data_IF_691445888122
#
_entry.id   IF_691445888122
#
_cell.length_a   1.000
_cell.length_b   1.000
_cell.length_c   1.000
_cell.angle_alpha   90.00
_cell.angle_beta   90.00
_cell.angle_gamma   90.00
#
_symmetry.space_group_name_H-M   'P 1'
#
loop_
_entity.id
_entity.type
_entity.pdbx_description
1 polymer ?
#
# COMPACT_ATOMS: atom_id res chain seq x y z
N UNK A 1 -18.48 -5.49 -14.24
CA UNK A 1 -16.82 -5.21 -13.66
C UNK A 1 -16.24 -7.00 -13.42
N UNK A 2 -17.18 -7.29 -12.26
CA UNK A 2 -16.48 -8.50 -11.58
C UNK A 2 -16.19 -9.88 -12.57
N UNK A 3 -17.59 -9.80 -13.71
CA UNK A 3 -16.72 -11.09 -14.83
C UNK A 3 -15.86 -10.89 -15.35
N UNK A 4 -15.64 -9.72 -15.67
CA UNK A 4 -14.02 -9.75 -16.53
C UNK A 4 -12.95 -9.76 -15.35
N UNK A 5 -12.66 -9.49 -14.31
CA UNK A 5 -11.30 -9.94 -13.30
C UNK A 5 -11.71 -10.84 -13.23
N UNK A 6 -13.07 -11.92 -13.07
CA UNK A 6 -12.60 -13.03 -12.93
C UNK A 6 -11.93 -13.81 -14.04
N UNK A 7 -12.23 -13.85 -15.34
CA UNK A 7 -11.87 -14.07 -16.42
C UNK A 7 -10.49 -14.08 -16.51
N UNK A 8 -9.97 -12.32 -16.26
CA UNK A 8 -8.45 -11.92 -15.95
C UNK A 8 -7.94 -13.13 -14.93
N UNK A 9 -8.23 -12.35 -14.14
CA UNK A 9 -7.69 -13.07 -12.53
C UNK A 9 -7.32 -14.84 -12.43
N UNK A 10 -8.83 -15.14 -12.68
CA UNK A 10 -8.42 -16.52 -11.93
C UNK A 10 -8.38 -17.58 -13.73
N UNK A 11 -9.12 -17.03 -14.74
CA UNK A 11 -8.61 -17.91 -15.85
C UNK A 11 -7.20 -17.50 -16.66
N UNK A 12 -7.46 -16.19 -16.81
CA UNK A 12 -5.98 -16.04 -16.77
C UNK A 12 -4.50 -16.43 -16.55
N UNK A 13 -5.37 -16.21 -14.98
CA UNK A 13 -3.56 -16.88 -13.86
C UNK A 13 -3.56 -18.07 -14.42
N UNK A 14 -4.56 -19.10 -14.29
CA UNK A 14 -4.32 -20.71 -14.47
C UNK A 14 -3.62 -20.92 -15.91
N UNK A 15 -4.44 -20.17 -16.87
CA UNK A 15 -3.74 -19.95 -18.48
C UNK A 15 -2.40 -19.58 -18.76
N UNK A 16 -2.28 -18.65 -17.86
CA UNK A 16 -0.74 -18.12 -17.83
C UNK A 16 0.29 -18.75 -17.40
N UNK A 17 0.15 -19.31 -16.34
CA UNK A 17 0.93 -20.52 -15.98
C UNK A 17 1.46 -21.65 -16.32
N UNK A 18 0.29 -22.09 -17.25
CA UNK A 18 0.10 -23.49 -17.80
C UNK A 18 0.95 -22.90 -19.31
N UNK A 19 0.54 -22.08 -19.77
CA UNK A 19 1.09 -21.96 -21.28
C UNK A 19 2.83 -21.69 -21.36
N UNK A 20 2.76 -20.50 -19.59
CA UNK A 20 4.37 -20.27 -20.05
C UNK A 20 5.30 -21.71 -19.56
N UNK A 21 4.83 -22.77 -18.73
CA UNK A 21 5.61 -23.41 -18.57
C UNK A 21 5.74 -24.57 -19.85
N UNK A 22 5.15 -24.38 -21.32
CA UNK A 22 5.40 -24.67 -22.53
C UNK A 22 6.32 -23.96 -22.96
N UNK A 23 6.50 -22.60 -22.70
CA UNK A 23 7.42 -21.83 -24.02
C UNK A 23 8.61 -21.88 -22.93
N UNK A 24 8.74 -21.81 -21.93
CA UNK A 24 10.15 -21.85 -21.35
C UNK A 24 10.46 -23.36 -20.94
N UNK A 25 10.26 -24.59 -22.05
CA UNK A 25 10.58 -25.75 -22.10
C UNK A 25 10.46 -26.59 -20.42
N UNK A 26 10.18 -25.97 -19.74
CA UNK A 26 9.36 -26.54 -18.11
C UNK A 26 8.88 -27.56 -17.97
N UNK A 27 7.89 -27.79 -19.13
CA UNK A 27 6.88 -29.27 -19.26
C UNK A 27 7.09 -29.77 -20.26
N UNK A 28 7.38 -31.10 -19.85
CA UNK A 28 7.41 -32.50 -20.55
C UNK A 28 6.37 -33.43 -20.60
N UNK A 29 6.21 -34.48 -21.36
CA UNK A 29 4.94 -35.51 -20.94
C UNK A 29 5.01 -35.81 -19.68
N UNK A 30 5.76 -36.50 -19.04
CA UNK A 30 5.90 -36.88 -17.93
C UNK A 30 5.71 -36.07 -16.94
N UNK A 31 5.96 -34.90 -16.93
CA UNK A 31 5.71 -33.75 -15.57
C UNK A 31 4.29 -33.00 -15.99
N UNK A 32 3.45 -33.09 -17.02
CA UNK A 32 2.72 -32.26 -17.67
C UNK A 32 1.59 -32.42 -15.77
N UNK A 33 1.19 -33.45 -15.39
CA UNK A 33 0.17 -33.35 -14.62
C UNK A 33 0.39 -32.59 -12.93
N UNK A 34 1.82 -32.38 -12.96
CA UNK A 34 2.51 -31.64 -12.52
C UNK A 34 2.17 -30.06 -12.22
N UNK A 35 2.43 -29.79 -13.70
CA UNK A 35 2.15 -28.37 -13.93
C UNK A 35 0.25 -27.97 -14.32
N UNK A 36 -0.42 -29.01 -14.24
CA UNK A 36 -1.78 -28.70 -14.34
C UNK A 36 -1.82 -28.60 -12.45
N UNK A 37 -1.67 -29.42 -11.61
CA UNK A 37 -1.90 -28.84 -10.36
C UNK A 37 -1.33 -27.53 -10.14
N UNK A 38 -0.16 -27.25 -10.61
CA UNK A 38 0.88 -26.03 -10.27
C UNK A 38 -0.20 -25.06 -10.69
N UNK A 39 -0.95 -25.28 -12.21
CA UNK A 39 -1.96 -23.77 -12.54
C UNK A 39 -3.36 -24.03 -12.19
N UNK A 40 -3.59 -24.81 -11.22
CA UNK A 40 -4.70 -25.14 -10.40
C UNK A 40 -4.79 -24.62 -8.89
N UNK A 41 -3.69 -24.57 -8.80
CA UNK A 41 -3.38 -23.73 -7.17
C UNK A 41 -3.16 -22.45 -7.33
N UNK A 42 -2.97 -21.93 -8.58
CA UNK A 42 -2.44 -20.37 -9.05
C UNK A 42 -4.17 -20.15 -9.12
N UNK A 43 -4.22 -20.84 -9.83
CA UNK A 43 -6.41 -20.70 -9.80
C UNK A 43 -6.80 -20.53 -8.74
N UNK A 44 -6.72 -20.80 -8.16
CA UNK A 44 -7.75 -21.52 -6.71
C UNK A 44 -7.48 -19.95 -6.07
N UNK A 45 -6.05 -19.53 -5.42
CA UNK A 45 -5.54 -18.69 -4.85
C UNK A 45 -6.17 -17.92 -5.31
N UNK A 46 -6.17 -17.48 -6.71
CA UNK A 46 -6.75 -16.28 -7.41
C UNK A 46 -8.30 -16.03 -7.31
N UNK A 47 -9.26 -17.47 -7.17
CA UNK A 47 -10.16 -17.42 -7.46
C UNK A 47 -11.13 -17.10 -5.59
N UNK A 48 -10.19 -17.51 -3.96
CA UNK A 48 -10.13 -17.18 -3.20
C UNK A 48 -10.36 -15.70 -2.97
N UNK A 49 -9.34 -15.28 -3.48
CA UNK A 49 -8.85 -13.66 -3.51
C UNK A 49 -10.32 -13.00 -4.40
N UNK A 50 -11.13 -13.23 -5.19
CA UNK A 50 -12.08 -12.83 -6.03
C UNK A 50 -13.25 -13.52 -5.07
N UNK A 51 -13.22 -14.36 -5.00
CA UNK A 51 -14.77 -14.39 -3.90
C UNK A 51 -15.04 -13.93 -2.66
N UNK A 52 -13.59 -13.32 -1.98
CA UNK A 52 -13.42 -12.40 -1.16
C UNK A 52 -13.58 -11.14 -1.16
N UNK A 53 -13.30 -10.62 -2.61
CA UNK A 53 -13.82 -9.41 -3.06
C UNK A 53 -15.33 -8.96 -3.07
N UNK A 54 -15.73 -9.61 -3.87
CA UNK A 54 -17.54 -9.79 -3.74
C UNK A 54 -17.93 -10.31 -3.00
N UNK A 55 -17.47 -11.06 -1.84
CA UNK A 55 -17.94 -11.13 -0.55
C UNK A 55 -18.04 -9.96 0.40
N UNK A 56 -16.89 -8.59 0.16
CA UNK A 56 -16.73 -7.74 0.91
C UNK A 56 -17.41 -6.95 -0.17
N UNK A 57 -17.79 -7.16 -1.14
CA UNK A 57 -18.40 -5.97 -2.12
C UNK A 57 -20.03 -6.11 -2.11
N UNK A 58 -20.21 -7.60 -1.78
CA UNK A 58 -21.82 -7.62 -1.64
C UNK A 58 -22.48 -7.79 0.05
N UNK A 59 -21.35 -7.77 0.69
CA UNK A 59 -21.56 -7.71 2.31
C UNK A 59 -21.71 -6.07 2.58
N UNK A 60 -21.00 -5.07 2.12
CA UNK A 60 -21.09 -3.52 2.27
C UNK A 60 -20.78 -3.26 3.79
N UNK A 61 -21.32 -3.84 4.77
CA UNK A 61 -21.42 -3.17 6.22
C UNK A 61 -20.63 -3.67 7.17
N UNK A 62 -19.15 -4.22 6.68
CA UNK A 62 -17.98 -4.21 7.47
C UNK A 62 -16.88 -2.99 7.41
N UNK A 63 -16.58 -2.28 8.20
CA UNK A 63 -15.68 -1.15 8.06
C UNK A 63 -14.67 -2.12 8.10
N UNK A 64 -13.63 -2.10 7.02
CA UNK A 64 -12.04 -3.08 6.88
C UNK A 64 -11.18 -1.99 7.62
N UNK A 65 -11.22 -2.31 8.61
CA UNK A 65 -10.37 -1.07 9.37
C UNK A 65 -8.89 -2.06 10.21
N UNK A 66 -8.73 -3.72 9.58
CA UNK A 66 -8.52 -4.30 11.28
C UNK A 66 -6.90 -4.40 11.58
N UNK A 67 -6.06 -4.42 10.05
CA UNK A 67 -4.68 -4.62 9.99
C UNK A 67 -4.34 -3.95 8.83
N UNK A 68 -3.33 -2.80 9.34
CA UNK A 68 -2.32 -1.72 8.44
C UNK A 68 -1.28 -2.46 7.96
N UNK A 69 -0.97 -3.16 8.60
CA UNK A 69 0.23 -4.71 7.96
C UNK A 69 0.03 -5.30 6.98
N UNK A 70 -0.93 -5.96 6.79
CA UNK A 70 -1.72 -7.01 5.72
C UNK A 70 -2.23 -6.22 4.64
N UNK A 71 -2.72 -4.68 4.84
CA UNK A 71 -2.76 -4.16 3.62
C UNK A 71 -2.33 -3.70 2.66
N UNK A 72 -0.48 -2.97 3.75
CA UNK A 72 0.60 -2.85 2.95
C UNK A 72 0.81 -3.73 1.86
N UNK A 73 1.10 -5.05 2.99
CA UNK A 73 1.70 -6.79 1.90
C UNK A 73 0.83 -7.18 0.89
N UNK A 74 -0.41 -7.03 1.12
CA UNK A 74 -1.61 -7.26 0.03
C UNK A 74 -1.40 -6.44 -1.48
N UNK A 75 -1.14 -4.86 -1.18
CA UNK A 75 -0.75 -4.03 -2.31
C UNK A 75 0.97 -4.56 -2.89
N UNK A 76 1.33 -4.64 -1.60
CA UNK A 76 2.69 -5.24 -2.73
C UNK A 76 2.67 -6.66 -3.12
N UNK A 77 1.47 -7.30 -2.96
CA UNK A 77 1.48 -9.01 -3.52
C UNK A 77 1.16 -8.39 -4.56
N UNK A 78 -0.29 -7.42 -4.90
CA UNK A 78 -0.96 -7.44 -6.17
C UNK A 78 0.07 -6.43 -6.82
N UNK A 79 1.09 -5.70 -6.74
CA UNK A 79 2.05 -5.04 -7.29
C UNK A 79 2.70 -5.95 -7.98
N UNK A 80 3.61 -7.02 -7.41
CA UNK A 80 4.22 -7.39 -8.02
C UNK A 80 3.78 -9.15 -8.19
N UNK A 81 3.07 -9.73 -7.83
CA UNK A 81 2.68 -11.15 -8.03
C UNK A 81 1.67 -11.22 -9.15
N UNK A 82 0.53 -10.47 -8.96
CA UNK A 82 -0.52 -10.42 -9.85
C UNK A 82 -0.37 -10.08 -10.87
N UNK A 83 0.58 -8.74 -11.17
CA UNK A 83 0.79 -8.36 -12.29
C UNK A 83 1.90 -8.95 -12.66
N UNK A 84 2.59 -9.57 -12.07
CA UNK A 84 3.92 -10.82 -12.74
C UNK A 84 3.21 -11.58 -13.52
N UNK A 85 2.26 -12.18 -12.55
CA UNK A 85 1.59 -13.80 -13.37
C UNK A 85 0.69 -13.13 -14.72
N UNK A 86 -0.17 -12.07 -14.40
CA UNK A 86 -1.24 -11.62 -15.56
C UNK A 86 -0.51 -10.53 -16.68
N UNK A 87 0.44 -10.19 -16.52
CA UNK A 87 0.87 -8.89 -17.49
C UNK A 87 2.23 -9.71 -18.27
N UNK A 88 2.94 -10.52 -17.63
CA UNK A 88 4.03 -11.13 -18.45
C UNK A 88 3.88 -12.62 -18.72
N UNK A 89 3.50 -13.40 -17.60
CA UNK A 89 3.43 -14.87 -18.02
C UNK A 89 1.85 -15.05 -18.62
N UNK A 90 0.75 -13.62 -18.55
CA UNK A 90 -0.72 -13.94 -19.44
C UNK A 90 -0.19 -13.55 -20.85
N UNK A 91 0.91 -12.63 -20.95
CA UNK A 91 1.17 -12.15 -22.75
C UNK A 91 1.56 -13.17 -23.36
N UNK A 92 2.62 -13.71 -22.70
CA UNK A 92 3.40 -15.00 -23.65
C UNK A 92 2.77 -15.90 -23.60
N UNK A 93 1.68 -16.46 -22.26
CA UNK A 93 1.06 -17.75 -22.27
C UNK A 93 -0.42 -17.78 -23.42
N UNK A 94 -0.93 -16.29 -23.52
CA UNK A 94 -1.64 -15.78 -24.05
C UNK A 94 -1.59 -15.80 -25.85
N UNK A 95 -0.12 -15.28 -26.11
CA UNK A 95 0.66 -15.60 -27.26
C UNK A 95 0.51 -16.78 -27.54
N UNK A 96 1.31 -17.90 -27.18
CA UNK A 96 1.30 -19.37 -26.82
C UNK A 96 -0.25 -19.64 -27.19
N UNK A 97 -1.14 -20.05 -26.69
CA UNK A 97 -2.00 -21.02 -26.26
C UNK A 97 -2.88 -20.36 -27.59
N UNK A 98 -3.11 -18.57 -28.24
CA UNK A 98 -3.58 -18.46 -29.23
C UNK A 98 -2.94 -19.19 -30.83
N UNK A 99 -1.48 -19.27 -30.32
CA UNK A 99 -0.94 -19.85 -31.73
C UNK A 99 -1.60 -21.48 -32.36
N UNK A 100 -1.94 -21.83 -30.97
CA UNK A 100 -2.77 -23.49 -30.95
C UNK A 100 -4.42 -23.06 -31.19
N UNK A 101 -4.52 -22.10 -31.13
CA UNK A 101 -6.45 -22.31 -31.42
C UNK A 101 -6.31 -21.79 -33.34
N UNK A 102 -5.96 -21.14 -33.78
CA UNK A 102 -5.56 -20.78 -35.00
C UNK A 102 -4.97 -21.94 -35.88
N UNK A 103 -4.60 -22.95 -35.46
CA UNK A 103 -3.98 -24.14 -36.06
C UNK A 103 -2.32 -23.68 -36.27
N UNK A 104 -1.54 -22.54 -36.46
CA UNK A 104 -0.40 -21.80 -36.56
C UNK A 104 0.61 -22.83 -36.46
N UNK A 105 0.86 -23.28 -35.16
CA UNK A 105 1.55 -24.18 -34.82
C UNK A 105 1.83 -25.79 -35.07
N UNK A 106 2.48 -25.89 -36.34
CA UNK A 106 2.91 -27.38 -36.88
C UNK A 106 4.18 -27.45 -36.49
N UNK A 107 5.00 -28.66 -36.74
CA UNK A 107 5.87 -29.18 -36.38
C UNK A 107 7.12 -28.52 -36.72
N UNK A 108 6.99 -27.39 -37.87
CA UNK A 108 7.84 -26.67 -38.61
C UNK A 108 7.91 -25.14 -37.68
N UNK A 109 6.79 -25.13 -37.58
CA UNK A 109 6.63 -23.63 -36.97
C UNK A 109 6.43 -23.42 -35.44
N UNK A 110 6.51 -24.58 -34.83
CA UNK A 110 6.33 -24.15 -33.37
C UNK A 110 7.91 -23.42 -32.40
N UNK A 111 8.79 -23.75 -33.25
CA UNK A 111 10.01 -23.26 -32.61
C UNK A 111 10.32 -21.58 -32.75
N UNK A 112 9.45 -21.18 -34.21
CA UNK A 112 9.06 -19.75 -34.64
C UNK A 112 8.04 -19.41 -33.16
N UNK A 113 7.11 -19.68 -32.91
CA UNK A 113 5.88 -19.14 -32.19
C UNK A 113 6.69 -18.63 -30.96
N UNK A 114 7.18 -20.22 -30.35
CA UNK A 114 8.30 -20.32 -29.08
C UNK A 114 8.89 -18.72 -29.11
N UNK A 115 9.79 -18.62 -30.04
CA UNK A 115 10.87 -17.62 -29.82
C UNK A 115 9.97 -16.19 -29.76
N UNK A 116 8.55 -16.26 -30.22
CA UNK A 116 8.06 -14.94 -30.69
C UNK A 116 7.18 -14.81 -28.79
N UNK A 117 6.97 -15.63 -28.23
CA UNK A 117 6.31 -15.42 -26.90
C UNK A 117 7.84 -15.60 -26.14
N UNK A 118 8.71 -15.88 -26.27
CA UNK A 118 9.58 -15.66 -24.90
C UNK A 118 10.32 -14.11 -25.39
N UNK A 119 10.25 -13.36 -26.58
CA UNK A 119 10.79 -12.27 -26.82
C UNK A 119 9.56 -10.98 -26.15
N UNK A 120 8.11 -11.78 -26.86
CA UNK A 120 7.21 -11.08 -25.73
C UNK A 120 7.11 -11.27 -23.82
N UNK A 121 7.52 -12.41 -23.83
CA UNK A 121 8.35 -12.06 -22.12
C UNK A 121 8.78 -11.34 -21.58
N UNK A 122 10.02 -11.47 -22.54
CA UNK A 122 11.08 -10.65 -22.35
C UNK A 122 10.65 -8.94 -22.19
N UNK A 123 10.21 -8.62 -22.76
CA UNK A 123 9.68 -7.20 -23.29
C UNK A 123 8.29 -6.95 -22.35
N UNK A 124 8.01 -7.76 -21.54
CA UNK A 124 6.55 -7.29 -20.38
C UNK A 124 7.20 -7.62 -19.25
N UNK A 125 8.48 -8.10 -19.19
CA UNK A 125 9.33 -8.50 -17.59
C UNK A 125 9.96 -7.10 -17.51
N UNK A 126 10.58 -6.62 -18.54
CA UNK A 126 11.53 -5.55 -18.72
C UNK A 126 10.48 -4.56 -17.71
N UNK A 127 9.41 -4.35 -18.83
CA UNK A 127 8.13 -3.23 -18.21
C UNK A 127 7.70 -3.39 -16.57
N UNK A 128 7.77 -4.80 -16.33
CA UNK A 128 7.13 -5.27 -15.09
C UNK A 128 8.01 -4.55 -14.37
N UNK A 129 9.88 -5.02 -14.59
CA UNK A 129 10.89 -5.04 -13.56
C UNK A 129 10.63 -3.15 -13.26
N UNK A 130 10.76 -2.76 -14.34
CA UNK A 130 10.57 -0.95 -14.21
C UNK A 130 9.78 -0.37 -13.25
N UNK A 131 7.90 -0.65 -13.36
CA UNK A 131 7.29 -0.63 -12.55
C UNK A 131 7.47 -0.88 -10.92
N UNK A 132 8.00 -2.24 -11.10
CA UNK A 132 8.66 -2.73 -9.29
C UNK A 132 10.00 -1.46 -8.86
N UNK A 133 10.77 -0.85 -9.71
CA UNK A 133 11.85 -0.42 -9.18
C UNK A 133 11.17 1.53 -8.60
N UNK A 134 10.25 1.96 -9.44
CA UNK A 134 9.60 3.13 -9.53
C UNK A 134 8.80 3.10 -8.10
N UNK A 135 7.60 1.50 -7.97
CA UNK A 135 7.04 1.59 -6.81
C UNK A 135 8.31 1.80 -5.81
N UNK A 136 9.43 0.69 -5.60
CA UNK A 136 9.82 0.51 -4.46
C UNK A 136 10.67 2.13 -4.10
N UNK A 137 10.86 3.06 -5.35
CA UNK A 137 11.78 4.32 -5.27
C UNK A 137 10.89 5.20 -4.74
N UNK A 138 9.22 5.06 -5.01
CA UNK A 138 8.63 5.93 -4.27
C UNK A 138 8.27 5.35 -3.10
N UNK A 139 8.11 4.48 -2.33
CA UNK A 139 7.81 3.59 -0.85
C UNK A 139 9.10 4.07 -0.07
N UNK A 140 10.56 4.23 -0.54
CA UNK A 140 11.39 4.88 0.06
C UNK A 140 11.75 6.54 0.33
N UNK A 141 10.99 6.97 -0.82
CA UNK A 141 10.97 9.01 -0.48
C UNK A 141 9.99 8.77 0.26
N UNK A 142 8.27 8.36 0.26
CA UNK A 142 7.42 8.42 1.16
C UNK A 142 8.00 7.92 3.05
N UNK A 143 8.73 6.70 3.18
CA UNK A 143 9.33 6.64 4.45
C UNK A 143 10.49 7.65 4.86
N UNK A 144 11.56 8.37 4.05
CA UNK A 144 12.16 9.27 4.63
C UNK A 144 11.58 10.52 4.53
N UNK A 145 10.28 11.08 4.32
CA UNK A 145 9.48 12.35 4.74
C UNK A 145 8.87 11.53 5.67
N UNK A 146 8.29 10.10 6.39
CA UNK A 146 8.08 10.51 7.94
C UNK A 146 9.05 10.39 8.69
N UNK A 147 10.13 9.92 8.57
CA UNK A 147 11.03 10.09 9.80
C UNK A 147 11.42 11.33 10.10
N UNK A 148 11.62 12.11 8.78
CA UNK A 148 11.56 13.76 8.74
C UNK A 148 10.77 14.50 9.87
N UNK A 149 9.31 13.91 9.35
CA UNK A 149 8.48 14.50 10.15
C UNK A 149 8.17 14.31 11.34
N UNK A 150 8.44 13.29 11.75
CA UNK A 150 9.05 12.19 13.01
C UNK A 150 10.01 13.23 13.78
N UNK A 151 11.18 13.27 13.18
CA UNK A 151 12.27 13.79 13.84
C UNK A 151 12.01 15.60 13.99
N UNK A 152 11.21 16.20 13.55
CA UNK A 152 10.85 17.98 13.46
C UNK A 152 9.73 18.12 14.89
N UNK A 153 8.88 16.79 15.04
CA UNK A 153 7.56 16.94 16.03
C UNK A 153 8.81 16.69 17.76
N UNK A 154 9.65 15.77 17.55
CA UNK A 154 9.99 15.26 18.82
C UNK A 154 11.00 16.69 19.08
N UNK A 155 11.89 17.49 17.75
CA UNK A 155 12.19 18.81 18.06
C UNK A 155 11.98 19.75 18.47
N UNK A 156 10.70 20.00 18.48
CA UNK A 156 9.81 21.45 18.54
C UNK A 156 8.68 20.99 19.98
N UNK A 157 9.14 19.72 21.04
CA UNK A 157 8.27 19.42 21.91
C UNK A 157 9.57 19.64 23.27
N UNK A 158 10.78 19.38 22.43
CA UNK A 158 12.15 19.47 23.67
C UNK A 158 12.36 20.82 24.02
N UNK A 159 12.13 21.44 22.47
CA UNK A 159 12.60 23.27 22.55
C UNK A 159 11.35 23.71 23.50
N UNK A 160 9.88 23.39 23.64
CA UNK A 160 8.79 24.05 24.24
C UNK A 160 9.40 23.32 25.82
N UNK A 161 9.64 22.31 25.71
CA UNK A 161 9.96 21.99 27.31
C UNK A 161 11.01 22.58 28.19
N UNK A 162 12.48 22.64 27.20
CA UNK A 162 13.50 23.56 27.51
C UNK A 162 13.22 25.13 28.39
N UNK A 163 12.23 25.74 27.01
CA UNK A 163 11.21 27.43 27.50
C UNK A 163 11.10 27.45 28.55
N UNK A 164 9.73 26.27 28.70
CA UNK A 164 9.21 26.38 29.79
C UNK A 164 9.90 26.22 31.07
N UNK A 165 11.09 24.89 31.24
CA UNK A 165 11.86 24.80 32.32
C UNK A 165 12.46 26.45 32.97
N UNK A 166 12.86 27.11 32.11
CA UNK A 166 13.43 28.50 32.03
C UNK A 166 12.82 29.77 32.54
N UNK A 167 11.39 29.24 32.19
CA UNK A 167 10.24 30.22 32.73
C UNK A 167 10.33 30.12 34.19
N UNK A 168 9.68 28.79 34.37
CA UNK A 168 10.00 28.14 36.18
C UNK A 168 10.80 28.83 36.73
N UNK A 169 11.84 28.99 36.30
CA UNK A 169 12.99 29.38 37.25
C UNK A 169 13.39 30.97 37.36
N UNK A 170 13.09 31.27 36.18
CA UNK A 170 12.33 32.92 36.72
C UNK A 170 11.70 33.60 37.21
N UNK A 171 10.26 33.03 37.58
CA UNK A 171 9.52 33.05 37.92
C UNK A 171 9.55 32.54 39.79
N UNK A 172 10.76 31.74 39.93
CA UNK A 172 10.93 31.37 40.99
C UNK A 172 11.96 32.60 42.02
N UNK A 173 12.86 32.71 40.65
CA UNK A 173 13.66 34.61 41.46
C UNK A 173 13.34 35.60 41.76
N UNK A 174 11.78 36.15 40.97
CA UNK A 174 11.15 37.08 41.00
C UNK A 174 10.30 36.86 42.42
N UNK A 175 9.43 35.88 42.76
CA UNK A 175 9.18 35.89 43.79
C UNK A 175 9.84 35.40 45.22
N UNK A 176 11.15 35.17 45.22
CA UNK A 176 11.81 35.24 45.93
C UNK A 176 12.48 37.16 46.49
N UNK A 177 12.36 37.65 45.49
CA UNK A 177 12.94 39.00 45.90
C UNK A 177 11.47 39.50 45.99
N UNK A 178 10.09 39.37 45.35
CA UNK A 178 8.76 40.38 46.16
C UNK A 178 8.54 39.97 47.23
N UNK A 179 8.98 38.77 47.70
CA UNK A 179 8.43 38.48 48.94
C UNK A 179 9.81 39.23 49.94
N UNK A 180 11.14 39.62 49.96
CA UNK A 180 11.83 40.62 50.43
C UNK A 180 10.99 41.89 50.27
N UNK A 181 10.19 42.39 48.99
CA UNK A 181 10.04 43.84 48.95
C UNK A 181 8.76 43.87 49.65
N UNK A 182 7.66 42.73 49.69
CA UNK A 182 6.27 42.82 51.04
C UNK A 182 6.30 42.77 52.05
N UNK A 183 7.21 43.40 53.14
CA UNK A 183 7.91 43.79 54.13
C UNK A 183 7.76 45.04 54.51
N UNK A 184 6.46 45.82 53.70
CA UNK A 184 6.54 47.59 53.74
C UNK A 184 4.88 47.20 53.12
N UNK A 185 4.12 48.41 54.93
CA UNK A 185 2.83 48.19 55.12
C UNK A 185 1.80 49.11 54.07
N UNK A 186 1.18 47.95 54.22
CA UNK A 186 -0.13 48.77 53.13
C UNK A 186 -1.01 50.33 53.03
N UNK A 187 -0.60 51.04 52.29
CA UNK A 187 -1.93 52.48 52.44
C UNK A 187 -3.09 51.77 51.53
N UNK A 188 -4.35 51.26 52.65
CA UNK A 188 -5.78 51.26 52.44
C UNK A 188 -6.27 52.33 51.45
N UNK A 189 -6.47 52.21 50.27
CA UNK A 189 -7.44 53.44 49.44
C UNK A 189 -8.86 52.27 49.00
N UNK A 190 -9.81 53.18 49.25
CA UNK A 190 -11.21 52.74 49.01
C UNK A 190 -11.98 52.94 47.98
N UNK A 191 -12.34 51.47 47.14
CA UNK A 191 -13.06 52.20 46.16
C UNK A 191 -14.43 51.70 46.29
N UNK A 192 -15.65 52.23 45.73
CA UNK A 192 -16.88 51.84 45.51
C UNK A 192 -17.19 51.05 44.76
N UNK A 193 -18.20 50.20 45.52
CA UNK A 193 -19.08 49.45 44.62
C UNK A 193 -19.93 49.88 43.60
N UNK A 194 -19.96 49.74 42.08
CA UNK A 194 -20.62 49.81 41.59
C UNK A 194 -21.53 48.71 40.78
N UNK A 195 -22.61 48.23 40.77
CA UNK A 195 -23.75 47.08 40.82
C UNK A 195 -24.07 47.37 38.83
N UNK A 196 -24.24 46.57 38.31
CA UNK A 196 -25.64 45.60 37.55
C UNK A 196 -25.50 46.93 35.90
N UNK A 197 -25.39 45.61 35.22
CA UNK A 197 -26.43 45.33 34.29
C UNK A 197 -26.83 43.91 33.02
N UNK A 198 -27.80 43.45 33.06
CA UNK A 198 -27.95 42.51 32.17
C UNK A 198 -27.81 42.13 30.73
N UNK A 199 -27.28 40.95 30.44
CA UNK A 199 -27.36 40.99 28.72
C UNK A 199 -28.99 41.10 28.06
N UNK A 200 -28.87 41.60 27.18
CA UNK A 200 -29.84 41.77 25.97
C UNK A 200 -30.25 40.12 25.09
N UNK A 201 -30.70 39.66 25.03
CA UNK A 201 -31.07 38.25 23.88
C UNK A 201 -31.57 39.20 22.26
N UNK A 202 -30.29 38.44 21.44
CA UNK A 202 -31.14 39.02 20.01
C UNK A 202 -31.06 37.29 19.74
N UNK A 203 -32.44 37.17 18.74
CA UNK A 203 -32.66 36.24 18.30
C UNK A 203 -32.02 36.03 16.68
#
# INVERSE_FOLDING_TARGET
MYAAKFVLQVLGGCGAIWGCSEVLWLRDERNGDSWRTCAAFVGCVFLVRWIVEIASYCLIVMPSSTIPCLAKGLEWFEIVVVKAILEVFGAAGAIWGFSQIILLRTEETVEFWRAVAIVTLIGFTVRWLFIIVQFATSERDANTQLTHRDSNVVGEDDLDKADSEINDLALTETHTLNTARESSPPTYLSTPQNEDEEPVDIA
#
